data_IF_689602359668
#
_entry.id   IF_689602359668
#
_cell.length_a   1.000
_cell.length_b   1.000
_cell.length_c   1.000
_cell.angle_alpha   90.00
_cell.angle_beta   90.00
_cell.angle_gamma   90.00
#
_symmetry.space_group_name_H-M   'P 1'
#
loop_
_entity.id
_entity.type
_entity.pdbx_description
1 polymer ?
#
# COMPACT_ATOMS: atom_id res chain seq x y z
N UNK A 1 -0.57 -15.35 -2.98
CA UNK A 1 0.21 -14.45 -1.90
C UNK A 1 -0.56 -13.18 -0.99
N UNK A 2 -1.81 -12.79 -1.52
CA UNK A 2 -2.65 -12.04 -0.69
C UNK A 2 -3.04 -12.65 0.49
N UNK A 3 -3.65 -13.60 0.78
CA UNK A 3 -4.24 -14.64 1.20
C UNK A 3 -3.46 -15.19 2.13
N UNK A 4 -1.93 -15.52 1.72
CA UNK A 4 -1.18 -15.98 2.22
C UNK A 4 -0.77 -15.28 3.55
N UNK A 5 -0.22 -13.97 2.99
CA UNK A 5 0.12 -12.94 3.95
C UNK A 5 -1.02 -12.08 5.14
N UNK A 6 -2.54 -12.27 4.41
CA UNK A 6 -3.31 -12.22 5.42
C UNK A 6 -3.63 -13.07 6.43
N UNK A 7 -3.60 -14.51 6.34
CA UNK A 7 -3.45 -15.60 7.27
C UNK A 7 -2.56 -15.39 8.36
N UNK A 8 -1.55 -15.08 7.85
CA UNK A 8 -0.04 -15.27 8.21
C UNK A 8 0.29 -13.46 9.16
N UNK A 9 -0.44 -12.29 9.05
CA UNK A 9 -0.86 -11.80 9.98
C UNK A 9 0.19 -10.73 9.76
N UNK A 10 0.53 -10.39 8.24
CA UNK A 10 1.30 -9.30 7.98
C UNK A 10 0.53 -8.03 7.97
N UNK A 11 0.61 -7.25 9.03
CA UNK A 11 0.33 -5.73 9.01
C UNK A 11 0.00 -4.85 7.88
N UNK A 12 0.79 -4.94 7.05
CA UNK A 12 0.63 -4.11 6.29
C UNK A 12 1.20 -4.70 4.33
N UNK A 13 0.21 -4.78 3.56
CA UNK A 13 0.53 -5.21 2.07
C UNK A 13 -0.09 -4.18 0.77
N UNK A 14 1.52 -3.83 0.89
CA UNK A 14 1.66 -2.90 -0.59
C UNK A 14 1.99 -3.42 -2.11
N UNK A 15 1.02 -2.83 -2.44
CA UNK A 15 0.61 -3.46 -4.19
C UNK A 15 0.82 -2.44 -4.99
N UNK A 16 2.15 -2.64 -5.85
CA UNK A 16 2.38 -1.26 -6.71
C UNK A 16 1.92 -1.39 -8.15
N UNK A 17 1.05 -1.16 -8.89
CA UNK A 17 0.64 -1.30 -10.44
C UNK A 17 1.47 -0.01 -11.18
N UNK A 18 2.74 -0.49 -11.87
CA UNK A 18 2.89 -0.01 -12.97
C UNK A 18 2.64 0.67 -14.02
N UNK A 19 1.79 -0.35 -14.62
CA UNK A 19 1.05 -0.11 -15.74
C UNK A 19 0.11 1.30 -15.57
N UNK A 20 -0.47 1.06 -14.27
CA UNK A 20 -1.59 2.18 -14.21
C UNK A 20 -1.23 3.35 -13.27
N UNK A 21 0.25 3.15 -12.90
CA UNK A 21 0.83 4.22 -12.40
C UNK A 21 -0.05 3.99 -10.92
N UNK A 22 -0.48 2.68 -9.92
CA UNK A 22 -0.72 3.28 -8.70
C UNK A 22 -0.81 2.42 -7.66
N UNK A 23 -0.96 2.50 -6.53
CA UNK A 23 -0.68 1.85 -5.44
C UNK A 23 -1.72 1.61 -4.51
N UNK A 24 -1.99 0.49 -4.03
CA UNK A 24 -2.82 -0.15 -3.32
C UNK A 24 -2.28 -0.51 -1.92
N UNK A 25 -3.03 -0.45 -0.71
CA UNK A 25 -2.10 -0.32 0.30
C UNK A 25 -3.65 -1.61 1.06
N UNK A 26 -3.00 -2.41 2.00
CA UNK A 26 -3.65 -3.11 2.92
C UNK A 26 -3.47 -3.26 3.93
N UNK A 27 -4.45 -2.98 5.01
CA UNK A 27 -4.30 -2.92 6.66
C UNK A 27 -4.53 -4.14 6.62
N UNK A 28 -3.89 -4.67 7.66
CA UNK A 28 -4.87 -5.85 8.47
C UNK A 28 -5.85 -5.53 9.75
N UNK A 29 -7.02 -5.63 9.83
CA UNK A 29 -7.57 -5.51 11.08
C UNK A 29 -8.58 -6.37 11.40
N UNK A 30 -8.43 -6.93 12.83
CA UNK A 30 -9.28 -8.12 12.96
C UNK A 30 -9.15 -9.04 12.21
N UNK A 31 -8.04 -9.73 11.67
CA UNK A 31 -7.38 -10.85 11.15
C UNK A 31 -7.76 -10.61 9.68
N UNK A 32 -8.23 -9.18 9.11
CA UNK A 32 -8.60 -9.46 7.66
C UNK A 32 -7.77 -8.09 6.79
N UNK A 33 -7.92 -7.92 5.43
CA UNK A 33 -7.15 -7.11 5.17
C UNK A 33 -8.19 -5.81 4.86
N UNK A 34 -8.56 -4.59 5.06
CA UNK A 34 -8.60 -3.30 4.50
C UNK A 34 -8.19 -2.09 3.52
N UNK A 35 -8.29 -2.66 2.43
CA UNK A 35 -7.74 -2.15 1.40
C UNK A 35 -8.33 -0.29 1.24
N UNK A 36 -7.21 0.30 0.65
CA UNK A 36 -7.42 2.15 0.37
C UNK A 36 -7.89 2.30 -0.55
N UNK A 37 -8.56 3.00 -1.19
CA UNK A 37 -8.59 3.53 -2.08
C UNK A 37 -7.30 4.13 -3.19
N UNK A 38 -7.06 3.48 -4.15
CA UNK A 38 -5.80 3.51 -5.01
C UNK A 38 -5.29 5.16 -5.04
N UNK A 39 -3.98 5.20 -4.38
CA UNK A 39 -3.05 6.31 -4.54
C UNK A 39 -2.30 6.44 -5.82
N UNK A 40 -2.84 7.44 -6.57
CA UNK A 40 -2.27 7.74 -7.73
C UNK A 40 -1.31 8.32 -7.94
N UNK A 41 -0.20 9.39 -9.07
CA UNK A 41 0.27 10.59 -9.16
C UNK A 41 0.08 11.38 -8.56
N UNK A 42 0.44 12.49 -7.98
CA UNK A 42 0.51 14.29 -8.02
C UNK A 42 -0.30 13.76 -6.12
N UNK A 43 -0.52 12.85 -5.75
CA UNK A 43 -1.09 12.10 -4.23
C UNK A 43 0.39 11.69 -3.45
N UNK A 44 -0.07 11.89 -2.13
CA UNK A 44 1.03 11.85 -1.02
C UNK A 44 0.21 10.27 -0.26
N UNK A 45 1.44 9.50 -0.19
CA UNK A 45 0.96 8.37 0.15
C UNK A 45 1.96 8.19 1.24
N UNK A 46 0.89 7.73 2.51
CA UNK A 46 1.74 7.20 4.39
C UNK A 46 1.76 5.81 5.05
N UNK A 47 2.54 5.15 4.86
CA UNK A 47 2.28 3.97 6.22
C UNK A 47 1.45 4.29 7.42
N UNK A 48 0.47 3.35 7.69
CA UNK A 48 0.00 3.55 9.11
C UNK A 48 0.54 2.88 10.16
N UNK A 49 1.33 2.25 9.92
CA UNK A 49 2.33 1.42 10.82
C UNK A 49 4.12 1.76 10.55
N UNK A 50 4.23 2.91 10.03
CA UNK A 50 5.15 3.68 9.85
C UNK A 50 4.74 4.87 9.63
N UNK A 51 4.78 5.64 10.71
CA UNK A 51 4.04 7.27 10.07
C UNK A 51 5.42 8.27 8.93
N UNK A 52 6.65 8.31 9.55
CA UNK A 52 7.74 8.52 8.92
C UNK A 52 7.88 8.33 7.70
N UNK A 53 7.47 7.13 7.19
CA UNK A 53 7.56 6.68 5.57
C UNK A 53 6.09 7.24 4.88
N UNK A 54 6.56 8.34 4.44
CA UNK A 54 5.40 9.43 3.65
C UNK A 54 5.81 10.21 2.40
N UNK A 55 5.76 10.00 1.31
CA UNK A 55 6.01 10.28 0.91
C UNK A 55 5.20 10.35 -0.75
N UNK A 56 5.34 11.19 -1.84
CA UNK A 56 4.66 11.40 -3.25
C UNK A 56 4.58 10.05 -4.28
N UNK A 57 3.52 9.74 -4.36
CA UNK A 57 3.94 8.31 -5.53
C UNK A 57 4.04 8.43 -6.87
N UNK A 58 4.48 9.44 -7.37
CA UNK A 58 5.37 9.69 -8.44
C UNK A 58 6.82 9.09 -8.28
N UNK A 59 7.76 9.25 -7.50
CA UNK A 59 9.14 9.08 -6.48
C UNK A 59 9.12 7.65 -6.69
N UNK A 60 8.03 6.85 -6.58
CA UNK A 60 7.85 5.31 -6.87
C UNK A 60 8.43 4.88 -8.75
N UNK A 61 8.15 5.53 -9.38
CA UNK A 61 8.00 5.53 -11.00
C UNK A 61 9.12 6.46 -11.48
N UNK A 62 9.75 7.58 -10.73
CA UNK A 62 10.90 7.93 -11.18
C UNK A 62 11.77 6.64 -11.44
N UNK A 63 12.58 6.93 -13.13
CA UNK A 63 13.74 5.86 -13.43
C UNK A 63 15.65 6.60 -13.34
#
# INVERSE_FOLDING_TARGET
KFDLYEENGVQEYWIVNPFEKQVFIYVLKDGKYIGSRPYILETEIQSPTFPELKFEVDKIFEV
#
